data_IF_655564384445
#
_entry.id   IF_655564384445
#
_cell.length_a   1.000
_cell.length_b   1.000
_cell.length_c   1.000
_cell.angle_alpha   90.00
_cell.angle_beta   90.00
_cell.angle_gamma   90.00
#
_symmetry.space_group_name_H-M   'P 1'
#
loop_
_entity.id
_entity.type
_entity.pdbx_description
1 polymer ?
#
# COMPACT_ATOMS: atom_id res chain seq x y z
N UNK A 1 28.69 -42.25 -28.83
CA UNK A 1 27.61 -41.14 -27.67
C UNK A 1 27.82 -40.19 -26.89
N UNK A 2 27.07 -38.89 -26.90
CA UNK A 2 27.59 -37.84 -26.29
C UNK A 2 26.65 -37.32 -25.31
N UNK A 3 27.45 -37.49 -23.99
CA UNK A 3 26.63 -37.31 -22.62
C UNK A 3 26.11 -35.86 -22.42
N UNK A 4 25.27 -35.06 -22.98
CA UNK A 4 25.43 -33.90 -22.59
C UNK A 4 25.13 -33.70 -20.87
N UNK A 5 26.32 -32.88 -20.06
CA UNK A 5 26.26 -33.27 -18.74
C UNK A 5 25.03 -32.61 -18.22
N UNK A 6 23.91 -32.96 -17.26
CA UNK A 6 22.55 -32.23 -17.15
C UNK A 6 23.10 -31.34 -15.87
N UNK A 7 21.84 -30.33 -16.20
CA UNK A 7 22.36 -28.88 -15.86
C UNK A 7 22.17 -29.49 -14.03
N UNK A 8 23.11 -29.31 -13.09
CA UNK A 8 23.04 -29.59 -11.67
C UNK A 8 21.40 -28.71 -11.28
N UNK A 9 20.20 -29.27 -10.66
CA UNK A 9 19.07 -28.48 -10.78
C UNK A 9 19.56 -27.40 -9.91
N UNK A 10 18.88 -26.07 -9.76
CA UNK A 10 18.98 -25.31 -9.19
C UNK A 10 18.79 -25.78 -7.84
N UNK A 11 19.33 -25.46 -6.10
CA UNK A 11 19.30 -25.76 -5.54
C UNK A 11 17.70 -25.60 -4.98
N UNK A 12 16.61 -26.15 -4.31
CA UNK A 12 15.43 -26.15 -4.14
C UNK A 12 15.37 -25.21 -3.02
N UNK A 13 14.81 -23.59 -3.09
CA UNK A 13 15.52 -22.90 -1.79
C UNK A 13 14.29 -23.37 -0.56
N UNK A 14 14.77 -23.13 0.63
CA UNK A 14 14.41 -23.18 2.35
C UNK A 14 12.84 -22.96 1.91
N UNK A 15 11.84 -23.34 2.62
CA UNK A 15 10.34 -23.18 2.45
C UNK A 15 10.26 -21.89 3.23
N UNK A 16 11.25 -22.03 4.85
CA UNK A 16 11.60 -21.09 5.51
C UNK A 16 11.73 -19.69 4.79
N UNK A 17 12.74 -19.28 4.40
CA UNK A 17 13.29 -18.63 3.66
C UNK A 17 12.20 -17.91 2.77
N UNK A 18 11.77 -18.64 2.05
CA UNK A 18 10.89 -17.99 0.81
C UNK A 18 9.31 -17.84 1.64
N UNK A 19 9.39 -18.37 2.84
CA UNK A 19 8.03 -17.39 4.01
C UNK A 19 8.04 -16.50 4.10
N UNK A 20 9.18 -15.97 4.70
CA UNK A 20 9.80 -14.86 5.23
C UNK A 20 9.93 -13.88 4.30
N UNK A 21 10.69 -13.98 2.48
CA UNK A 21 10.49 -13.01 2.44
C UNK A 21 9.02 -12.65 1.32
N UNK A 22 8.19 -13.27 1.13
CA UNK A 22 6.87 -13.56 0.70
C UNK A 22 6.17 -12.02 2.01
N UNK A 23 6.55 -12.24 3.81
CA UNK A 23 5.92 -11.41 4.47
C UNK A 23 6.65 -10.33 4.34
N UNK A 24 8.02 -10.59 4.35
CA UNK A 24 8.34 -8.85 4.17
C UNK A 24 7.74 -8.17 2.61
N UNK A 25 7.41 -9.06 1.75
CA UNK A 25 7.18 -7.90 0.84
C UNK A 25 5.60 -7.68 0.96
N UNK A 26 5.26 -8.50 1.00
CA UNK A 26 3.75 -8.15 1.91
C UNK A 26 3.58 -7.05 2.64
N UNK A 27 4.87 -6.96 3.80
CA UNK A 27 4.58 -6.02 4.42
C UNK A 27 5.29 -4.44 4.00
N UNK A 28 6.18 -4.41 3.41
CA UNK A 28 6.54 -3.47 2.02
C UNK A 28 5.38 -2.72 1.67
N UNK A 29 4.43 -3.78 1.07
CA UNK A 29 3.89 -3.22 0.01
C UNK A 29 2.49 -2.49 0.19
N UNK A 30 2.70 -3.04 1.49
CA UNK A 30 0.99 -2.61 2.80
C UNK A 30 1.79 -1.06 3.48
N UNK A 31 3.03 -1.12 3.49
CA UNK A 31 3.72 0.26 4.23
C UNK A 31 2.93 1.35 2.97
N UNK A 32 3.27 1.29 1.94
CA UNK A 32 3.01 2.44 0.72
C UNK A 32 4.24 3.51 0.74
N UNK A 33 5.01 2.83 1.16
CA UNK A 33 6.05 3.80 1.24
C UNK A 33 6.61 4.59 -0.44
N UNK A 34 6.67 5.88 -0.77
CA UNK A 34 6.51 6.75 -1.71
C UNK A 34 8.20 6.96 -2.28
N UNK A 35 8.24 7.50 -3.40
CA UNK A 35 9.13 8.19 -3.92
C UNK A 35 10.93 8.86 -2.82
N UNK A 36 10.39 9.42 -1.45
CA UNK A 36 10.97 10.43 -0.76
C UNK A 36 11.53 9.10 0.34
N UNK A 37 10.96 7.65 0.53
CA UNK A 37 11.46 6.80 0.88
C UNK A 37 12.49 5.90 0.40
N UNK A 38 12.07 5.84 -1.05
CA UNK A 38 12.85 5.43 -1.78
C UNK A 38 14.32 6.41 -2.29
N UNK A 39 14.28 7.52 -2.07
CA UNK A 39 15.20 8.42 -2.09
C UNK A 39 16.32 8.30 -0.49
N UNK A 40 15.60 7.86 0.02
CA UNK A 40 16.26 7.69 1.66
C UNK A 40 16.12 6.50 2.62
N UNK A 41 16.14 5.75 1.84
CA UNK A 41 16.29 4.66 2.49
C UNK A 41 17.56 3.90 2.61
N UNK A 42 18.60 4.15 1.69
CA UNK A 42 20.06 3.85 0.94
C UNK A 42 20.87 4.86 1.93
N UNK A 43 20.42 6.00 2.88
CA UNK A 43 21.03 6.95 3.22
C UNK A 43 21.03 6.50 5.02
N UNK A 44 19.54 6.06 5.39
CA UNK A 44 19.71 5.73 6.61
C UNK A 44 20.48 4.84 7.44
N UNK A 45 21.01 4.79 8.80
CA UNK A 45 21.74 4.00 9.16
C UNK A 45 20.88 2.78 9.61
N UNK A 46 20.97 2.13 10.87
CA UNK A 46 20.31 1.07 11.68
C UNK A 46 18.76 1.54 11.49
N UNK A 47 18.15 2.48 11.43
CA UNK A 47 16.63 2.96 11.77
C UNK A 47 16.04 3.19 12.76
N UNK A 48 15.18 3.73 13.23
CA UNK A 48 13.81 3.33 14.16
C UNK A 48 13.44 2.06 14.19
N UNK A 49 13.03 1.75 15.67
CA UNK A 49 12.14 0.64 15.47
C UNK A 49 10.70 0.71 15.10
N UNK A 50 10.09 -0.09 14.50
CA UNK A 50 9.00 0.30 13.43
C UNK A 50 7.38 0.73 14.35
N UNK A 51 7.43 0.06 15.30
CA UNK A 51 6.21 -0.34 16.12
C UNK A 51 6.22 0.76 17.17
N UNK A 52 6.78 0.56 18.11
CA UNK A 52 7.29 2.16 18.89
C UNK A 52 7.34 3.29 18.30
N UNK A 53 7.77 3.92 17.12
CA UNK A 53 7.66 5.01 16.29
C UNK A 53 6.32 4.92 15.54
N UNK A 54 5.59 3.77 14.61
CA UNK A 54 4.52 4.39 14.90
C UNK A 54 3.47 4.47 15.78
N UNK A 55 3.66 3.68 16.98
CA UNK A 55 2.53 4.31 18.24
C UNK A 55 2.61 5.78 18.55
N UNK A 56 4.30 6.00 18.92
CA UNK A 56 4.76 7.76 18.70
C UNK A 56 3.94 8.86 17.90
N UNK A 57 4.20 8.08 16.22
CA UNK A 57 3.52 9.15 15.25
C UNK A 57 1.96 9.26 15.58
N UNK A 58 1.20 8.49 15.85
CA UNK A 58 0.14 8.23 16.21
C UNK A 58 -0.47 8.88 17.17
N UNK A 59 0.23 8.56 18.59
CA UNK A 59 -0.34 9.53 19.55
C UNK A 59 0.20 10.69 19.49
N UNK A 60 1.30 10.96 19.04
CA UNK A 60 2.06 12.57 18.33
C UNK A 60 0.69 13.93 17.64
N UNK A 61 -0.25 12.47 16.71
CA UNK A 61 -0.76 13.46 15.85
C UNK A 61 -2.33 13.70 16.40
N UNK A 62 -2.61 12.72 17.17
CA UNK A 62 -3.74 12.53 18.18
C UNK A 62 -3.84 14.05 19.38
N UNK A 63 -2.78 13.93 19.99
CA UNK A 63 -2.47 15.23 20.84
C UNK A 63 -2.37 16.35 19.82
N UNK A 64 -2.01 16.68 18.71
CA UNK A 64 -1.93 17.96 18.49
C UNK A 64 -3.63 18.14 17.96
N UNK A 65 -3.97 17.12 17.23
CA UNK A 65 -5.58 17.31 16.85
C UNK A 65 -6.73 18.02 17.92
N UNK A 66 -6.59 16.76 18.88
CA UNK A 66 -6.82 17.35 20.31
C UNK A 66 -7.06 18.57 20.96
N UNK A 67 -5.65 18.78 21.21
CA UNK A 67 -5.01 20.30 21.61
C UNK A 67 -5.68 21.71 21.04
N UNK A 68 -6.26 21.75 19.85
CA UNK A 68 -6.25 22.57 18.61
C UNK A 68 -5.41 23.79 18.53
N UNK A 69 -4.38 22.58 18.56
CA UNK A 69 -3.09 23.58 18.19
C UNK A 69 -3.07 24.07 16.42
N UNK A 70 -4.04 23.42 15.75
CA UNK A 70 -3.97 23.86 14.02
C UNK A 70 -5.06 24.70 14.01
N UNK A 71 -6.04 25.19 15.15
CA UNK A 71 -7.36 26.08 14.91
C UNK A 71 -8.71 25.45 15.84
N UNK A 72 -9.50 26.58 16.35
CA UNK A 72 -10.21 25.91 16.67
C UNK A 72 -11.68 25.72 16.22
N UNK A 73 -11.39 25.67 15.15
CA UNK A 73 -12.56 25.38 14.09
C UNK A 73 -14.07 26.64 13.72
N UNK A 74 -13.36 27.58 14.23
CA UNK A 74 -14.40 28.99 14.57
C UNK A 74 -14.24 29.38 12.88
N UNK A 75 -12.82 29.51 12.38
CA UNK A 75 -12.76 29.54 10.99
C UNK A 75 -11.26 29.10 10.12
N UNK A 76 -11.73 28.69 8.88
CA UNK A 76 -10.38 28.22 8.60
C UNK A 76 -9.11 28.47 8.94
N UNK A 77 -8.32 27.55 9.42
CA UNK A 77 -7.03 27.93 9.74
C UNK A 77 -5.95 28.06 8.38
N UNK A 78 -4.61 28.15 8.41
CA UNK A 78 -3.43 28.14 7.47
C UNK A 78 -2.54 28.59 8.12
N UNK A 79 -1.13 28.59 7.93
CA UNK A 79 0.32 28.44 8.04
C UNK A 79 0.96 27.42 8.10
N UNK A 80 2.18 27.70 8.82
CA UNK A 80 3.69 26.86 8.90
C UNK A 80 3.10 25.85 9.64
N UNK A 81 2.17 25.92 10.82
CA UNK A 81 1.97 25.53 12.00
C UNK A 81 1.18 23.58 11.10
N UNK A 82 0.39 24.14 10.30
CA UNK A 82 -0.41 23.16 9.24
C UNK A 82 0.28 21.87 9.00
N UNK A 83 2.13 21.97 8.93
CA UNK A 83 2.84 21.07 9.09
C UNK A 83 3.35 20.47 9.69
N UNK A 84 3.31 20.93 11.16
CA UNK A 84 3.70 20.05 11.79
C UNK A 84 3.01 18.25 12.49
N UNK A 85 2.20 18.37 11.91
CA UNK A 85 1.65 16.76 12.62
C UNK A 85 2.29 15.66 10.79
N UNK A 86 2.18 16.51 9.66
CA UNK A 86 2.60 15.88 8.58
C UNK A 86 4.50 15.68 9.05
N UNK A 87 5.42 16.80 9.33
CA UNK A 87 6.43 16.39 9.64
C UNK A 87 6.93 15.91 11.12
N UNK A 88 6.15 15.73 11.89
CA UNK A 88 5.94 14.81 12.82
C UNK A 88 5.89 13.55 12.92
N UNK A 89 4.78 12.50 11.64
CA UNK A 89 4.55 11.58 10.86
C UNK A 89 5.91 10.98 10.21
N UNK A 90 6.41 11.92 8.97
CA UNK A 90 7.53 11.63 8.30
C UNK A 90 8.94 11.50 9.19
N UNK A 91 8.85 12.51 10.15
CA UNK A 91 10.63 12.61 11.18
C UNK A 91 10.26 11.03 11.84
N UNK A 92 9.01 10.32 11.90
CA UNK A 92 9.15 9.34 12.98
C UNK A 92 9.22 8.06 12.29
N UNK A 93 8.40 8.05 10.60
CA UNK A 93 8.18 6.81 10.18
C UNK A 93 8.97 6.67 9.57
N UNK A 94 9.50 7.70 8.41
CA UNK A 94 10.81 7.66 7.00
C UNK A 94 11.81 6.63 7.94
N UNK A 95 12.39 6.93 8.96
CA UNK A 95 13.74 6.19 9.12
C UNK A 95 13.96 4.47 10.01
N UNK A 96 11.96 3.94 9.59
CA UNK A 96 11.70 2.67 9.99
C UNK A 96 11.54 2.10 8.83
N UNK A 97 11.94 2.94 7.28
CA UNK A 97 12.27 1.95 6.13
C UNK A 97 13.36 0.89 6.33
N UNK A 98 14.42 1.40 6.52
CA UNK A 98 15.42 0.15 6.43
C UNK A 98 15.66 -1.08 7.51
N UNK A 99 14.77 -1.27 7.86
CA UNK A 99 14.21 -2.64 8.85
C UNK A 99 13.87 -3.30 7.96
N UNK A 100 14.04 -4.53 8.61
CA UNK A 100 14.10 -6.54 7.62
C UNK A 100 12.39 -6.43 8.12
N UNK A 101 11.94 -5.44 8.31
CA UNK A 101 10.34 -5.98 9.16
C UNK A 101 9.86 -6.94 9.49
N UNK A 102 10.61 -8.09 10.47
CA UNK A 102 10.90 -9.39 11.03
C UNK A 102 10.18 -9.63 11.96
N UNK A 103 9.69 -8.32 12.87
CA UNK A 103 9.37 -8.52 14.27
C UNK A 103 7.95 -9.64 14.78
N UNK A 104 7.85 -9.57 15.94
CA UNK A 104 6.51 -10.51 16.09
C UNK A 104 5.58 -9.04 16.11
N UNK A 105 5.68 -8.17 16.17
CA UNK A 105 5.08 -7.17 15.92
C UNK A 105 4.71 -6.06 14.97
N UNK A 106 5.60 -6.35 14.04
CA UNK A 106 5.93 -5.89 12.47
C UNK A 106 4.44 -5.64 11.52
N UNK A 107 3.85 -6.59 11.69
CA UNK A 107 2.55 -6.52 11.22
C UNK A 107 1.29 -5.27 11.57
N UNK A 108 1.43 -4.39 12.64
CA UNK A 108 1.27 -3.20 13.12
C UNK A 108 1.56 -2.24 12.15
N UNK A 109 2.98 -2.14 11.54
CA UNK A 109 3.27 -1.45 10.94
C UNK A 109 2.49 -0.48 10.05
N UNK A 110 1.71 -1.08 9.06
CA UNK A 110 0.83 -0.85 8.22
C UNK A 110 -0.22 -0.16 8.65
N UNK A 111 -0.83 -0.58 9.48
CA UNK A 111 -1.84 0.11 10.00
C UNK A 111 -2.00 1.13 10.81
N UNK A 112 -0.63 1.36 12.00
CA UNK A 112 -0.25 2.59 12.12
C UNK A 112 0.05 3.37 11.28
N UNK A 113 0.77 3.20 10.39
CA UNK A 113 0.93 4.16 9.31
C UNK A 113 -0.33 4.67 8.39
N UNK A 114 -1.48 4.20 8.13
CA UNK A 114 -2.71 4.01 7.92
C UNK A 114 -3.43 4.69 8.24
N UNK A 115 -3.97 4.36 9.97
CA UNK A 115 -4.28 5.28 10.92
C UNK A 115 -3.65 6.73 11.10
N UNK A 116 -2.54 6.77 10.99
CA UNK A 116 -2.15 8.00 11.30
C UNK A 116 -2.19 8.96 9.87
N UNK A 117 -2.10 8.52 9.13
CA UNK A 117 -2.09 9.23 7.67
C UNK A 117 -3.85 9.73 7.53
N UNK A 118 -5.06 9.00 7.88
CA UNK A 118 -5.99 9.51 7.60
C UNK A 118 -6.55 10.31 8.88
N UNK A 119 -5.91 10.01 9.90
CA UNK A 119 -6.14 10.75 11.35
C UNK A 119 -5.89 12.31 10.78
N UNK A 120 -4.47 12.78 9.62
CA UNK A 120 -3.49 13.67 9.57
C UNK A 120 -4.35 14.03 8.51
N UNK A 121 -4.89 13.69 7.57
CA UNK A 121 -6.05 14.22 6.65
C UNK A 121 -7.16 14.72 7.20
N UNK A 122 -7.77 14.38 7.99
CA UNK A 122 -8.68 14.52 8.77
C UNK A 122 -9.06 15.80 9.67
N UNK A 123 -7.43 16.05 10.54
CA UNK A 123 -7.46 17.33 11.12
C UNK A 123 -6.77 18.46 10.51
N UNK A 124 -6.00 18.15 9.78
CA UNK A 124 -5.64 19.20 8.42
C UNK A 124 -7.00 19.69 7.45
N UNK A 125 -7.81 19.15 7.11
CA UNK A 125 -9.39 19.23 6.04
C UNK A 125 -10.19 19.76 7.79
N UNK A 126 -10.31 19.80 8.81
CA UNK A 126 -11.38 20.12 9.68
C UNK A 126 -10.61 21.22 9.80
N UNK A 127 -9.64 21.80 10.15
CA UNK A 127 -8.71 22.78 10.93
C UNK A 127 -9.02 23.96 9.62
N UNK A 128 -8.26 23.26 7.89
CA UNK A 128 -8.68 24.40 7.13
C UNK A 128 -10.07 24.37 6.45
N UNK A 129 -10.82 24.50 7.25
CA UNK A 129 -12.62 24.26 6.89
C UNK A 129 -12.29 23.74 5.09
N UNK A 130 -11.88 22.46 4.71
CA UNK A 130 -11.87 21.68 3.60
C UNK A 130 -13.28 20.84 3.82
N UNK A 131 -14.03 20.88 2.47
CA UNK A 131 -15.52 20.42 2.72
C UNK A 131 -15.15 18.42 2.90
N UNK A 132 -16.09 18.22 3.71
CA UNK A 132 -15.81 16.56 4.41
C UNK A 132 -16.11 15.43 3.72
N UNK A 133 -17.03 15.79 2.50
CA UNK A 133 -17.39 14.79 1.61
C UNK A 133 -15.86 14.57 0.58
N UNK A 134 -15.58 15.87 0.35
CA UNK A 134 -14.05 15.58 -0.22
C UNK A 134 -12.43 14.84 0.33
N UNK A 135 -12.72 14.84 1.99
CA UNK A 135 -12.03 14.68 2.53
C UNK A 135 -12.11 13.06 2.52
N UNK A 136 -13.16 12.63 2.57
CA UNK A 136 -14.00 11.04 2.60
C UNK A 136 -13.38 10.25 1.10
N UNK A 137 -13.53 11.40 0.00
CA UNK A 137 -13.24 10.99 -1.18
C UNK A 137 -11.79 10.85 -1.58
N UNK A 138 -11.01 11.19 -0.62
CA UNK A 138 -9.15 11.23 -0.75
C UNK A 138 -9.18 10.15 0.01
N UNK A 139 -9.67 9.86 1.21
CA UNK A 139 -9.73 8.44 2.67
C UNK A 139 -9.66 7.32 1.30
N UNK A 140 -11.15 7.10 1.18
CA UNK A 140 -11.72 5.66 0.57
C UNK A 140 -10.64 5.81 -0.51
N UNK A 141 -10.22 6.68 -1.81
CA UNK A 141 -9.30 6.17 -2.57
C UNK A 141 -8.08 5.80 -1.72
N UNK A 142 -7.79 6.12 -0.86
CA UNK A 142 -6.31 5.69 -0.44
C UNK A 142 -6.89 4.15 0.15
N UNK A 143 -7.68 4.23 1.01
CA UNK A 143 -7.92 3.27 1.81
C UNK A 143 -8.41 2.20 0.54
N UNK A 144 -9.19 2.37 -0.43
CA UNK A 144 -9.37 1.36 -1.40
C UNK A 144 -8.13 0.50 -2.03
N UNK A 145 -7.19 1.50 -2.51
CA UNK A 145 -5.86 1.34 -3.26
C UNK A 145 -4.72 0.09 -1.99
N UNK A 146 -5.21 0.72 -0.70
CA UNK A 146 -4.38 -0.39 0.37
C UNK A 146 -5.62 -1.62 0.16
N UNK A 147 -6.58 -1.56 0.25
CA UNK A 147 -7.02 -3.17 0.15
C UNK A 147 -7.17 -3.67 -0.64
N UNK A 148 -6.98 -3.08 -1.86
CA UNK A 148 -6.96 -3.41 -3.41
C UNK A 148 -5.62 -4.26 -3.35
N UNK A 149 -4.44 -3.61 -3.00
CA UNK A 149 -2.96 -4.33 -2.53
C UNK A 149 -3.55 -5.55 -1.97
N UNK A 150 -3.57 -5.09 -0.54
CA UNK A 150 -3.83 -7.17 0.21
C UNK A 150 -4.50 -8.19 -0.09
N UNK A 151 -5.69 -7.55 -1.70
CA UNK A 151 -5.86 -8.89 -1.70
C UNK A 151 -5.53 -9.75 -2.81
N UNK A 152 -4.79 -8.87 -3.97
CA UNK A 152 -3.92 -9.14 -4.91
C UNK A 152 -3.01 -9.40 -4.69
N UNK A 153 -2.14 -9.03 -3.24
CA UNK A 153 -1.25 -9.90 -2.95
C UNK A 153 -1.27 -11.30 -1.98
N UNK A 154 -2.75 -11.52 -1.78
CA UNK A 154 -3.20 -12.78 -1.37
C UNK A 154 -3.02 -13.98 -2.39
N UNK A 155 -3.78 -13.20 -3.84
CA UNK A 155 -3.95 -13.98 -4.89
C UNK A 155 -2.24 -13.84 -5.50
N UNK A 156 -0.96 -13.48 -5.31
CA UNK A 156 0.34 -13.95 -5.43
C UNK A 156 0.19 -12.50 -6.91
N UNK A 157 -0.51 -11.28 -6.40
CA UNK A 157 -0.81 -10.40 -7.30
C UNK A 157 0.09 -9.50 -6.79
N UNK A 158 0.96 -8.99 -7.66
CA UNK A 158 1.97 -7.91 -6.99
C UNK A 158 1.86 -6.45 -7.81
N UNK A 159 1.46 -5.45 -6.80
CA UNK A 159 1.51 -4.24 -7.35
C UNK A 159 2.93 -3.94 -8.22
N UNK A 160 2.95 -3.28 -9.29
CA UNK A 160 4.23 -2.71 -10.27
C UNK A 160 5.07 -1.46 -9.00
N UNK A 161 6.57 -1.69 -9.15
CA UNK A 161 7.04 -1.02 -8.36
C UNK A 161 6.70 0.85 -8.64
N UNK A 162 6.47 0.85 -10.02
CA UNK A 162 6.05 2.41 -10.25
C UNK A 162 4.71 2.96 -9.54
N UNK A 163 3.93 2.23 -9.22
CA UNK A 163 2.66 2.04 -8.47
C UNK A 163 2.47 3.08 -6.79
N UNK A 164 3.62 2.52 -6.61
CA UNK A 164 3.92 3.02 -5.70
C UNK A 164 4.48 5.24 -5.48
N UNK A 165 5.20 4.88 -6.42
CA UNK A 165 6.10 5.99 -6.84
C UNK A 165 5.13 6.93 -7.20
N UNK A 166 4.20 6.59 -8.35
CA UNK A 166 3.48 7.43 -9.37
C UNK A 166 2.21 7.42 -7.75
N UNK A 167 1.81 6.69 -6.95
CA UNK A 167 1.31 6.71 -5.78
C UNK A 167 1.61 7.66 -4.75
N UNK A 168 2.43 8.16 -4.61
CA UNK A 168 3.32 9.13 -4.17
C UNK A 168 3.45 9.08 -2.69
N UNK A 169 3.45 7.93 -2.13
CA UNK A 169 2.91 7.20 -1.06
C UNK A 169 2.68 8.14 -0.12
N UNK A 170 2.61 7.48 1.12
CA UNK A 170 2.13 8.21 2.60
C UNK A 170 2.75 9.62 2.65
N UNK A 171 3.86 9.54 2.37
CA UNK A 171 4.97 10.86 3.35
C UNK A 171 4.58 12.17 2.09
N UNK A 172 4.52 11.65 0.28
CA UNK A 172 4.58 12.48 -0.13
C UNK A 172 3.35 13.24 -0.16
N UNK A 173 2.36 12.45 0.01
CA UNK A 173 0.84 12.66 0.19
C UNK A 173 0.51 13.68 1.12
N UNK A 174 0.84 13.59 2.03
CA UNK A 174 0.92 14.37 3.25
C UNK A 174 1.86 15.20 3.41
N UNK A 175 3.06 15.50 2.78
CA UNK A 175 3.58 16.77 2.84
C UNK A 175 3.08 17.78 1.54
N UNK A 176 2.26 17.13 0.74
CA UNK A 176 1.24 18.24 -0.68
C UNK A 176 0.03 18.47 0.68
N UNK A 177 -0.42 17.47 1.18
CA UNK A 177 -1.72 17.94 2.12
C UNK A 177 -1.61 19.37 3.09
N UNK A 178 0.06 19.15 3.97
CA UNK A 178 0.41 19.58 4.49
C UNK A 178 0.71 21.08 4.23
N UNK A 179 1.52 21.21 2.71
CA UNK A 179 1.85 22.55 2.35
C UNK A 179 0.54 23.16 1.71
N UNK A 180 -0.08 22.66 0.87
CA UNK A 180 -1.79 23.24 0.44
C UNK A 180 -2.21 23.55 1.61
N UNK A 181 -2.95 22.99 2.70
CA UNK A 181 -3.16 23.81 4.35
C UNK A 181 -2.28 25.05 4.86
N UNK A 182 -1.21 25.10 4.85
CA UNK A 182 -0.06 25.94 5.08
C UNK A 182 -0.51 27.33 4.47
N UNK A 183 -0.30 26.76 2.84
CA UNK A 183 -0.82 27.94 1.82
C UNK A 183 -1.88 28.39 1.63
N UNK A 184 -3.21 27.92 2.84
CA UNK A 184 -5.01 27.80 2.10
C UNK A 184 -5.53 27.38 1.31
N UNK A 185 -4.73 26.12 0.30
CA UNK A 185 -5.51 25.94 -0.58
C UNK A 185 -5.53 24.68 -0.66
N UNK A 186 -5.57 23.87 0.53
CA UNK A 186 -5.94 22.67 0.89
C UNK A 186 -7.23 21.77 0.32
N UNK A 187 -8.14 22.49 0.03
CA UNK A 187 -9.13 22.02 -0.70
C UNK A 187 -8.70 22.11 -2.17
N UNK A 188 -8.34 22.61 -2.91
CA UNK A 188 -7.52 22.43 -4.19
C UNK A 188 -6.40 21.53 -4.20
N UNK A 189 -6.02 21.24 -3.23
CA UNK A 189 -5.23 20.35 -3.04
C UNK A 189 -5.38 18.85 -3.24
N UNK A 190 -6.70 18.51 -2.13
CA UNK A 190 -7.47 17.63 -1.81
C UNK A 190 -8.14 16.98 -2.84
N UNK A 191 -8.87 18.11 -3.48
CA UNK A 191 -9.67 17.82 -5.10
C UNK A 191 -8.84 17.02 -6.17
N UNK A 192 -7.74 17.74 -6.45
CA UNK A 192 -6.54 17.51 -7.13
C UNK A 192 -6.27 16.08 -7.08
N UNK A 193 -5.90 16.05 -6.15
CA UNK A 193 -5.18 14.67 -5.29
C UNK A 193 -6.01 13.19 -5.69
N UNK A 194 -7.45 13.59 -5.14
CA UNK A 194 -8.44 12.34 -5.13
C UNK A 194 -8.89 12.45 -6.45
N UNK A 195 -9.08 12.97 -7.81
CA UNK A 195 -9.25 12.56 -9.12
C UNK A 195 -8.14 11.51 -9.58
N UNK A 196 -6.64 12.79 -9.37
CA UNK A 196 -4.88 12.22 -9.63
C UNK A 196 -5.20 10.38 -9.13
N UNK A 197 -5.16 10.34 -7.83
CA UNK A 197 -5.21 8.92 -7.17
C UNK A 197 -6.32 8.21 -7.44
N UNK A 198 -7.20 8.79 -7.62
CA UNK A 198 -8.60 7.65 -7.93
C UNK A 198 -8.72 7.00 -9.48
N UNK A 199 -7.78 7.99 -10.41
CA UNK A 199 -7.63 7.74 -11.80
C UNK A 199 -6.34 6.36 -12.08
N UNK A 200 -5.30 7.36 -10.77
CA UNK A 200 -4.23 6.08 -11.37
C UNK A 200 -4.71 4.76 -10.55
N UNK A 201 -5.35 4.50 -9.21
CA UNK A 201 -5.63 3.39 -8.69
C UNK A 201 -6.72 2.88 -9.38
N UNK A 202 -7.58 3.48 -10.05
CA UNK A 202 -9.07 3.02 -10.91
C UNK A 202 -8.10 1.58 -11.82
N UNK A 203 -7.07 2.55 -12.78
CA UNK A 203 -6.95 1.78 -13.78
C UNK A 203 -5.84 0.58 -13.45
N UNK A 204 -4.86 1.12 -12.89
CA UNK A 204 -3.93 -0.12 -12.13
C UNK A 204 -5.08 -1.14 -11.25
N UNK A 205 -6.01 -0.96 -10.57
CA UNK A 205 -6.85 -2.07 -10.08
C UNK A 205 -7.41 -2.73 -11.76
N UNK A 206 -7.93 -1.83 -12.25
CA UNK A 206 -8.63 -2.71 -13.57
C UNK A 206 -7.93 -4.01 -14.14
N UNK A 207 -6.09 -3.13 -14.73
CA UNK A 207 -5.59 -3.74 -15.66
C UNK A 207 -5.20 -5.01 -14.84
N UNK A 208 -4.98 -4.82 -13.41
CA UNK A 208 -4.50 -5.94 -12.62
C UNK A 208 -5.24 -6.97 -12.57
N UNK A 209 -6.65 -7.09 -12.10
CA UNK A 209 -7.81 -7.78 -12.28
C UNK A 209 -8.38 -8.91 -13.78
N UNK A 210 -7.88 -7.99 -14.85
CA UNK A 210 -8.88 -8.02 -15.64
C UNK A 210 -7.34 -9.16 -16.18
N UNK A 211 -6.23 -8.82 -16.71
CA UNK A 211 -4.99 -9.89 -16.44
C UNK A 211 -5.24 -11.18 -15.88
N UNK A 212 -5.18 -11.34 -14.40
CA UNK A 212 -5.63 -12.21 -14.00
C UNK A 212 -6.85 -13.49 -14.84
N UNK A 213 -7.59 -12.14 -14.59
CA UNK A 213 -9.30 -13.73 -15.30
C UNK A 213 -8.34 -14.29 -16.71
N UNK A 214 -8.07 -13.00 -17.33
CA UNK A 214 -7.23 -13.98 -19.07
C UNK A 214 -6.46 -14.73 -18.61
N UNK A 215 -5.33 -14.76 -18.01
CA UNK A 215 -4.18 -15.87 -17.84
C UNK A 215 -5.07 -16.85 -17.13
N UNK A 216 -6.17 -17.24 -16.37
CA UNK A 216 -6.60 -18.43 -15.83
C UNK A 216 -7.47 -18.74 -17.14
N UNK A 217 -8.38 -18.31 -17.78
CA UNK A 217 -8.67 -18.62 -18.77
C UNK A 217 -8.30 -19.26 -19.59
N UNK A 218 -6.76 -18.72 -19.91
CA UNK A 218 -5.91 -18.99 -20.80
C UNK A 218 -5.56 -20.63 -20.37
N UNK A 219 -4.68 -20.92 -19.11
CA UNK A 219 -4.14 -21.84 -18.74
C UNK A 219 -4.98 -22.55 -18.87
N UNK A 220 -7.04 -22.79 -18.52
CA UNK A 220 -7.93 -23.66 -18.26
C UNK A 220 -7.85 -23.94 -20.58
N UNK A 221 -8.12 -23.02 -20.82
CA UNK A 221 -8.00 -23.83 -22.44
C UNK A 221 -6.58 -24.73 -22.79
N UNK A 222 -5.65 -24.23 -21.96
CA UNK A 222 -4.37 -25.45 -22.31
C UNK A 222 -4.49 -26.30 -21.88
N UNK A 223 -5.34 -26.74 -20.56
CA UNK A 223 -5.47 -28.11 -19.84
C UNK A 223 -6.32 -28.77 -20.77
N UNK A 224 -7.47 -27.98 -20.63
CA UNK A 224 -8.35 -28.90 -21.78
C UNK A 224 -8.16 -29.42 -23.36
N UNK A 225 -7.22 -28.61 -23.89
CA UNK A 225 -6.11 -29.14 -25.13
C UNK A 225 -5.02 -30.30 -25.08
N UNK A 226 -4.63 -30.53 -23.44
CA UNK A 226 -3.65 -31.33 -23.29
C UNK A 226 -4.53 -33.03 -22.78
N UNK A 227 -5.91 -32.79 -22.50
CA UNK A 227 -6.55 -34.05 -21.57
C UNK A 227 -6.58 -35.00 -23.15
N UNK A 228 -6.49 -36.08 -22.50
CA UNK A 228 -6.18 -37.15 -23.40
C UNK A 228 -7.79 -37.88 -23.67
N UNK A 229 -8.40 -38.15 -24.55
CA UNK A 229 -9.63 -38.85 -25.13
C UNK A 229 -10.03 -39.84 -23.94
N UNK A 230 -9.26 -40.50 -23.41
CA UNK A 230 -9.66 -41.84 -22.15
C UNK A 230 -9.89 -40.91 -20.77
N UNK A 231 -8.98 -39.65 -20.53
CA UNK A 231 -9.07 -38.86 -19.65
C UNK A 231 -10.68 -38.19 -19.93
N UNK A 232 -10.94 -37.52 -20.88
CA UNK A 232 -12.22 -37.27 -21.06
C UNK A 232 -13.33 -38.23 -21.32
N UNK A 233 -13.24 -39.46 -21.68
CA UNK A 233 -13.85 -40.82 -21.11
C UNK A 233 -14.53 -40.82 -20.22
N UNK A 234 -12.99 -40.96 -19.30
CA UNK A 234 -13.88 -41.34 -18.00
C UNK A 234 -14.08 -40.67 -16.70
N UNK A 235 -14.12 -39.03 -17.46
CA UNK A 235 -14.69 -37.61 -16.39
C UNK A 235 -16.48 -38.80 -17.01
N UNK A 236 -16.44 -38.42 -18.77
CA UNK A 236 -17.81 -38.54 -19.04
C UNK A 236 -18.80 -39.88 -18.41
N UNK A 237 -17.95 -41.39 -18.53
CA UNK A 237 -18.78 -41.59 -17.56
C UNK A 237 -18.88 -42.31 -15.92
N UNK A 238 -17.94 -41.65 -15.01
CA UNK A 238 -18.06 -41.43 -13.80
C UNK A 238 -18.91 -39.58 -13.76
N UNK A 239 -19.49 -38.82 -14.38
CA UNK A 239 -20.46 -38.33 -14.12
C UNK A 239 -21.95 -38.80 -14.42
N UNK A 240 -21.99 -39.76 -15.38
CA UNK A 240 -23.32 -40.55 -15.93
C UNK A 240 -23.61 -41.80 -14.59
N UNK A 241 -22.31 -41.80 -13.75
CA UNK A 241 -22.75 -42.58 -12.74
C UNK A 241 -23.16 -42.59 -11.60
N UNK A 242 -22.77 -41.26 -11.33
CA UNK A 242 -23.70 -40.49 -10.20
C UNK A 242 -24.85 -39.66 -10.34
N UNK A 243 -25.61 -39.89 -11.59
CA UNK A 243 -27.36 -39.41 -11.89
C UNK A 243 -28.06 -40.44 -11.49
#
# INVERSE_FOLDING_TARGET
>A
MITHPQAAAAPVPDPDEERRRIQTARLLAYRDDGPLVALLRGKMGPGLPPVPAGLASLLAVIAIGVTGVLGDGAAPANGPIMLLPVLVMVALMVPTAPRDHLGRFDWLVPPLIRGTEFLTIIFLGLAAGTPKWLLFVLIYVVGYHTYDTVYRTRQSIWPAPWVFQAGLGWEVRLLLLGAGAALGVLTWVVAVMSVYLGVLFAIESIKSWVGLDKETALAQAGDDLEASPEDAMEQATGEAEKA
#
